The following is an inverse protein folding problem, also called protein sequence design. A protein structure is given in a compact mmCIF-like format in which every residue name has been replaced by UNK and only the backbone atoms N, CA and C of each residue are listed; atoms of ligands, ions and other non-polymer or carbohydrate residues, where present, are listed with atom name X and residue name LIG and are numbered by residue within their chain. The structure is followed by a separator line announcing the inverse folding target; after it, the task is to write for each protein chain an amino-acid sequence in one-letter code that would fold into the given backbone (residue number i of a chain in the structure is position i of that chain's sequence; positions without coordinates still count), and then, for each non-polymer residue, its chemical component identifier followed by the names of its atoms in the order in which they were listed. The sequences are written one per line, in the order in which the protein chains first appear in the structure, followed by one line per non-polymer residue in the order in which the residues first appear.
data_IF_052191387905
#
_entry.id   IF_052191387905
#
_cell.length_a   1.000
_cell.length_b   1.000
_cell.length_c   1.000
_cell.angle_alpha   90.00
_cell.angle_beta   90.00
_cell.angle_gamma   90.00
#
_symmetry.space_group_name_H-M   'P 1'
#
loop_
_entity.id
_entity.type
_entity.pdbx_description
1 polymer ?
#
# COMPACT_ATOMS: atom_id res chain seq x y z
N UNK A 1 3.00 -35.81 -27.25
CA UNK A 1 1.10 -35.74 -27.16
C UNK A 1 1.42 -34.88 -25.88
N UNK A 2 1.58 -33.07 -26.49
CA UNK A 2 1.69 -32.45 -25.22
C UNK A 2 0.12 -32.18 -24.69
N UNK A 3 -0.16 -32.75 -23.09
CA UNK A 3 -1.17 -32.30 -22.23
C UNK A 3 -0.96 -30.97 -22.05
N UNK A 4 -1.81 -30.16 -22.56
CA UNK A 4 -1.83 -28.49 -22.60
C UNK A 4 -3.12 -28.93 -21.11
N UNK A 5 -2.25 -27.89 -19.98
CA UNK A 5 -3.16 -28.23 -18.60
C UNK A 5 -3.64 -26.85 -18.66
N UNK A 6 -4.96 -26.60 -19.47
CA UNK A 6 -5.50 -25.24 -18.79
C UNK A 6 -5.99 -25.13 -17.55
N UNK A 7 -5.33 -23.83 -17.01
CA UNK A 7 -5.73 -23.72 -15.68
C UNK A 7 -7.12 -22.81 -15.84
N UNK A 8 -7.65 -22.68 -15.62
CA UNK A 8 -8.82 -21.89 -15.69
C UNK A 8 -8.19 -20.69 -13.84
N UNK A 9 -8.07 -20.00 -14.31
CA UNK A 9 -7.61 -19.19 -12.96
C UNK A 9 -8.83 -18.03 -13.03
N UNK A 10 -9.88 -18.05 -12.26
CA UNK A 10 -11.11 -17.80 -11.94
C UNK A 10 -10.83 -16.55 -11.26
N UNK A 11 -10.06 -15.32 -11.05
CA UNK A 11 -9.94 -14.34 -10.54
C UNK A 11 -11.57 -13.77 -10.15
N UNK A 12 -11.47 -13.86 -8.73
CA UNK A 12 -12.65 -13.64 -7.94
C UNK A 12 -12.44 -12.00 -8.06
N UNK A 13 -12.49 -10.75 -7.98
CA UNK A 13 -12.42 -9.24 -7.47
C UNK A 13 -13.27 -9.29 -6.52
N UNK A 14 -12.76 -9.70 -5.51
CA UNK A 14 -13.12 -8.86 -4.05
C UNK A 14 -12.19 -7.49 -3.50
N UNK A 15 -12.87 -6.78 -3.88
CA UNK A 15 -12.33 -5.66 -3.26
C UNK A 15 -12.15 -5.48 -1.51
N UNK A 16 -11.19 -5.30 -0.96
CA UNK A 16 -10.81 -5.60 0.24
C UNK A 16 -11.28 -3.73 0.72
N UNK A 17 -12.02 -3.50 1.04
CA UNK A 17 -12.55 -2.23 1.51
C UNK A 17 -11.41 -1.94 2.83
N UNK A 18 -10.10 -1.05 2.73
CA UNK A 18 -9.75 -0.71 3.99
C UNK A 18 -10.39 -0.21 5.21
N UNK A 19 -10.44 -0.11 5.71
CA UNK A 19 -11.24 0.20 6.74
C UNK A 19 -10.28 0.03 8.11
N UNK A 20 -9.41 0.82 8.67
CA UNK A 20 -8.12 1.68 9.22
C UNK A 20 -9.20 2.11 10.37
N UNK A 21 -10.00 0.96 11.46
CA UNK A 21 -10.68 1.68 12.74
C UNK A 21 -9.45 1.22 13.89
N UNK A 22 -8.57 1.73 14.59
CA UNK A 22 -8.21 1.21 15.57
C UNK A 22 -8.79 0.67 16.45
N UNK A 23 -8.07 -0.99 16.66
CA UNK A 23 -8.68 -2.00 17.59
C UNK A 23 -7.13 -2.57 18.17
N UNK A 24 -6.90 -2.85 19.26
CA UNK A 24 -5.63 -3.24 20.02
C UNK A 24 -6.08 -4.53 19.86
N UNK A 25 -5.39 -5.53 18.91
CA UNK A 25 -5.30 -6.64 18.78
C UNK A 25 -5.15 -7.17 17.73
N UNK A 26 -4.07 -8.08 17.76
CA UNK A 26 -3.24 -8.61 16.14
C UNK A 26 -3.88 -9.43 15.57
N UNK A 27 -5.34 -8.91 15.37
CA UNK A 27 -6.17 -9.63 13.86
C UNK A 27 -5.37 -8.84 13.03
N UNK A 28 -5.17 -10.41 12.11
CA UNK A 28 -4.73 -10.14 10.49
C UNK A 28 -6.17 -9.53 9.74
N UNK A 29 -5.89 -8.18 9.40
CA UNK A 29 -6.96 -7.30 9.29
C UNK A 29 -7.61 -7.79 7.58
N UNK A 30 -6.38 -8.23 6.88
CA UNK A 30 -6.76 -9.00 5.70
C UNK A 30 -6.51 -9.93 5.59
N UNK A 31 -7.83 -11.09 4.84
CA UNK A 31 -7.24 -12.43 5.29
C UNK A 31 -7.46 -12.53 3.36
N UNK A 32 -6.23 -13.17 2.62
CA UNK A 32 -5.82 -13.23 1.30
C UNK A 32 -6.55 -15.13 1.43
N UNK A 33 -7.81 -14.98 -0.02
CA UNK A 33 -8.03 -16.73 -0.02
C UNK A 33 -7.49 -17.74 -1.20
N UNK A 34 -6.06 -16.75 -1.65
CA UNK A 34 -5.70 -16.89 -2.68
C UNK A 34 -4.21 -16.40 -2.85
N UNK A 35 -2.98 -17.06 -3.64
CA UNK A 35 -1.99 -16.77 -4.28
C UNK A 35 -1.63 -15.34 -5.02
N UNK A 36 -3.40 -15.46 -5.76
CA UNK A 36 -3.12 -14.19 -7.17
C UNK A 36 -3.48 -13.24 -6.03
N UNK A 37 -4.43 -13.07 -4.81
CA UNK A 37 -4.90 -12.30 -4.37
C UNK A 37 -3.69 -11.32 -3.12
N UNK A 38 -3.24 -12.10 -2.81
CA UNK A 38 -1.66 -11.64 -2.31
C UNK A 38 -0.57 -11.52 -2.87
N UNK A 39 -0.33 -11.68 -4.47
CA UNK A 39 0.35 -11.09 -5.23
C UNK A 39 0.03 -9.93 -6.14
N UNK A 40 -1.42 -9.83 -5.87
CA UNK A 40 -2.31 -8.50 -6.53
C UNK A 40 -1.65 -7.51 -5.23
N UNK A 41 -2.13 -8.31 -4.16
CA UNK A 41 -1.88 -7.14 -3.06
C UNK A 41 0.13 -6.46 -3.22
N UNK A 42 0.68 -7.27 -2.82
CA UNK A 42 2.44 -6.88 -3.70
C UNK A 42 2.36 -6.64 -4.51
N UNK A 43 1.84 -6.12 -5.81
CA UNK A 43 1.75 -5.76 -6.84
C UNK A 43 1.52 -4.24 -6.62
N UNK A 44 0.72 -3.79 -5.37
CA UNK A 44 0.35 -2.46 -5.11
C UNK A 44 1.03 -1.72 -3.71
N UNK A 45 0.91 -2.93 -2.60
CA UNK A 45 1.64 -2.31 -1.49
C UNK A 45 3.18 -2.75 -1.39
N UNK A 46 4.17 -2.07 -0.65
CA UNK A 46 3.43 -0.89 0.01
C UNK A 46 3.35 0.15 -0.24
N UNK A 47 3.87 0.72 -2.34
CA UNK A 47 3.77 1.91 -2.74
C UNK A 47 2.11 2.66 -2.60
N UNK A 48 1.59 1.87 -2.17
CA UNK A 48 0.35 2.98 -2.39
C UNK A 48 0.47 3.37 -0.42
N UNK A 49 0.92 2.63 0.51
CA UNK A 49 1.23 2.80 1.77
C UNK A 49 1.67 4.32 1.87
N UNK A 50 3.12 4.29 0.92
CA UNK A 50 3.92 5.38 0.79
C UNK A 50 3.33 6.82 0.19
N UNK A 51 2.36 6.39 -1.20
CA UNK A 51 1.92 7.33 -1.24
C UNK A 51 0.41 7.95 -0.54
N UNK A 52 -0.11 7.58 0.44
CA UNK A 52 -0.43 7.93 1.34
C UNK A 52 -0.15 8.79 2.20
N UNK A 53 0.97 7.67 2.69
CA UNK A 53 1.97 9.05 3.63
C UNK A 53 2.63 10.20 2.85
N UNK A 54 3.05 10.31 1.94
CA UNK A 54 3.52 11.70 0.97
C UNK A 54 2.04 12.90 1.16
N UNK A 55 1.05 11.87 0.96
CA UNK A 55 -0.09 12.85 0.71
C UNK A 55 -0.38 13.61 1.91
N UNK A 56 -0.29 12.65 3.35
CA UNK A 56 -1.07 13.13 4.55
C UNK A 56 0.59 14.25 5.23
N UNK A 57 1.69 14.18 4.13
CA UNK A 57 2.61 14.87 4.60
C UNK A 57 2.59 16.05 3.63
N UNK A 58 1.85 16.09 2.97
CA UNK A 58 1.31 17.49 1.98
C UNK A 58 0.19 18.35 2.79
N UNK A 59 -0.56 17.31 3.30
CA UNK A 59 -1.68 18.33 4.39
C UNK A 59 -1.13 19.19 5.67
N UNK A 60 0.06 18.03 6.12
CA UNK A 60 0.64 18.22 7.47
C UNK A 60 1.18 20.07 7.33
N UNK A 61 2.25 19.55 5.80
CA UNK A 61 3.20 20.66 5.72
C UNK A 61 2.56 22.20 5.74
N UNK A 62 1.28 22.23 5.57
CA UNK A 62 0.47 23.53 5.50
C UNK A 62 0.02 23.87 7.21
N UNK A 63 0.36 22.98 8.10
CA UNK A 63 0.06 23.56 9.15
C UNK A 63 1.47 24.26 10.17
N UNK A 64 2.39 24.16 9.56
CA UNK A 64 3.87 24.56 10.10
C UNK A 64 5.10 24.04 9.75
N UNK A 65 6.19 24.75 9.88
CA UNK A 65 7.59 24.34 9.63
C UNK A 65 7.65 22.86 10.36
N UNK A 66 7.83 22.94 11.43
CA UNK A 66 8.16 22.17 12.77
C UNK A 66 7.34 20.53 12.40
N UNK A 67 6.28 20.75 12.03
CA UNK A 67 5.68 19.06 11.73
C UNK A 67 5.97 18.70 10.60
N UNK A 68 6.16 19.65 9.67
CA UNK A 68 6.72 19.68 7.79
C UNK A 68 7.74 18.54 8.45
N UNK A 69 9.12 19.14 8.88
CA UNK A 69 10.26 18.77 9.43
C UNK A 69 10.19 17.32 10.12
N UNK A 70 9.45 17.28 11.21
CA UNK A 70 9.18 15.74 11.94
C UNK A 70 8.34 14.63 11.21
N UNK A 71 7.84 15.10 10.52
CA UNK A 71 7.47 13.75 9.21
C UNK A 71 8.03 13.80 8.27
N UNK A 72 8.56 14.62 7.41
CA UNK A 72 9.46 14.35 6.37
C UNK A 72 10.71 12.83 7.20
N UNK A 73 10.98 13.34 8.59
CA UNK A 73 12.39 12.09 8.96
C UNK A 73 11.50 10.79 8.76
N UNK A 74 10.54 11.05 9.61
CA UNK A 74 9.52 10.05 9.60
C UNK A 74 9.03 9.23 8.11
N UNK A 75 8.73 9.81 7.29
CA UNK A 75 8.43 9.18 5.82
C UNK A 75 9.87 8.47 5.54
N UNK A 76 10.74 9.45 5.79
CA UNK A 76 12.42 8.42 5.26
C UNK A 76 12.88 7.91 6.11
N UNK A 77 12.63 7.61 7.26
CA UNK A 77 13.01 6.26 7.76
C UNK A 77 11.92 5.20 7.76
N UNK A 78 10.92 5.27 7.19
CA UNK A 78 9.88 4.02 7.13
C UNK A 78 10.28 3.64 5.71
N UNK A 79 10.60 4.49 4.96
CA UNK A 79 11.03 4.58 3.16
C UNK A 79 12.65 3.49 3.32
N UNK A 80 13.38 3.96 4.47
CA UNK A 80 14.61 2.81 4.63
C UNK A 80 14.43 1.38 5.24
N UNK A 81 12.66 1.62 5.80
CA UNK A 81 12.93 0.39 6.63
C UNK A 81 11.87 -0.81 5.69
N UNK A 82 11.62 0.05 4.50
CA UNK A 82 10.52 -0.88 3.85
C UNK A 82 11.30 -0.79 2.12
N UNK A 83 12.24 -0.23 1.93
CA UNK A 83 13.41 -0.25 1.00
C UNK A 83 13.37 -1.48 -0.32
N UNK A 84 13.38 -2.80 0.65
CA UNK A 84 13.23 -3.81 -0.27
C UNK A 84 12.10 -4.62 -1.03
N UNK A 85 11.38 -3.81 0.06
CA UNK A 85 9.96 -4.45 -0.31
C UNK A 85 9.67 -3.50 -1.56
N UNK A 86 9.70 -2.21 -1.31
CA UNK A 86 9.00 -1.00 -2.41
C UNK A 86 9.74 -1.29 -3.55
N UNK A 87 11.18 -2.08 -3.52
CA UNK A 87 11.85 -2.64 -4.86
C UNK A 87 10.96 -3.87 -5.36
N UNK A 88 11.00 -4.70 -4.51
CA UNK A 88 9.98 -6.13 -5.23
C UNK A 88 8.67 -5.68 -5.76
N UNK A 89 8.25 -4.68 -4.71
CA UNK A 89 6.81 -4.48 -5.45
C UNK A 89 6.59 -3.39 -6.49
N UNK A 90 7.70 -2.72 -6.76
CA UNK A 90 7.97 -2.10 -8.47
C UNK A 90 8.35 -3.54 -9.27
N UNK A 91 9.23 -4.42 -9.05
CA UNK A 91 9.29 -5.65 -9.81
C UNK A 91 8.08 -6.21 -10.34
N UNK A 92 6.98 -6.33 -9.09
CA UNK A 92 5.75 -7.07 -9.26
C UNK A 92 4.95 -6.58 -10.42
N UNK A 93 4.79 -4.92 -9.88
CA UNK A 93 4.25 -4.31 -11.15
C UNK A 93 4.67 -4.11 -12.39
N UNK A 94 5.91 -3.94 -12.39
CA UNK A 94 6.38 -3.97 -13.90
C UNK A 94 5.64 -5.74 -14.49
N UNK A 95 6.10 -6.68 -13.69
CA UNK A 95 5.48 -8.03 -13.99
C UNK A 95 4.25 -7.54 -14.73
N UNK A 96 3.11 -7.37 -13.83
CA UNK A 96 1.76 -6.96 -14.55
C UNK A 96 1.20 -6.20 -15.83
N UNK A 97 2.18 -5.19 -15.66
CA UNK A 97 2.33 -4.16 -16.77
C UNK A 97 2.82 -4.78 -17.88
N UNK A 98 3.77 -5.73 -17.88
CA UNK A 98 4.11 -6.83 -19.04
C UNK A 98 3.36 -7.59 -19.51
N UNK A 99 2.50 -8.02 -18.36
CA UNK A 99 1.53 -8.94 -19.04
C UNK A 99 0.60 -8.44 -19.48
N UNK A 100 -0.17 -7.16 -18.96
CA UNK A 100 -1.25 -6.19 -19.87
C UNK A 100 -0.78 -5.79 -21.61
N UNK A 101 0.66 -5.90 -21.42
CA UNK A 101 1.09 -5.71 -22.49
C UNK A 101 1.43 -6.53 -23.88
N UNK A 102 1.39 -7.80 -23.10
CA UNK A 102 1.30 -9.01 -24.38
C UNK A 102 0.52 -9.44 -25.01
N UNK A 103 0.45 -9.46 -26.02
CA UNK A 103 -0.39 -10.10 -27.26
C UNK A 103 -1.31 -11.28 -27.11
N UNK A 104 -0.42 -12.17 -26.29
CA UNK A 104 -1.37 -13.30 -25.33
C UNK A 104 -2.46 -13.06 -24.91
N UNK A 105 -2.40 -12.19 -23.48
CA UNK A 105 -2.76 -11.55 -22.57
C UNK A 105 -4.37 -11.57 -23.09
N UNK A 106 -5.39 -12.42 -22.19
CA UNK A 106 -7.25 -12.38 -22.69
C UNK A 106 -6.85 -10.82 -22.12
N UNK A 107 -7.93 -10.21 -23.37
CA UNK A 107 -8.34 -8.91 -23.14
C UNK A 107 -9.32 -8.31 -21.43
N UNK A 108 -9.64 -9.65 -21.06
CA UNK A 108 -10.38 -9.42 -19.34
C UNK A 108 -8.95 -9.15 -18.66
N UNK A 109 -8.19 -10.07 -18.64
CA UNK A 109 -6.48 -9.67 -17.83
C UNK A 109 -6.51 -8.38 -18.08
N UNK A 110 -5.62 -8.48 -19.48
CA UNK A 110 -5.75 -6.48 -19.70
C UNK A 110 -6.47 -5.99 -18.91
N UNK A 111 -7.98 -5.39 -19.15
CA UNK A 111 -8.66 -4.72 -18.63
C UNK A 111 -8.21 -4.61 -17.07
N UNK A 112 -8.59 -6.01 -16.18
CA UNK A 112 -8.50 -6.04 -15.11
C UNK A 112 -7.10 -5.32 -14.79
N UNK A 113 -5.81 -5.43 -15.15
CA UNK A 113 -4.93 -4.95 -14.78
C UNK A 113 -5.13 -3.57 -14.90
N UNK A 114 -5.19 -2.95 -16.18
CA UNK A 114 -5.24 -1.56 -16.27
C UNK A 114 -6.52 -0.74 -15.17
N UNK A 115 -7.60 -1.74 -14.77
CA UNK A 115 -8.43 -1.02 -13.93
C UNK A 115 -7.60 -0.94 -12.81
N UNK A 116 -7.19 -1.75 -12.58
CA UNK A 116 -6.49 -2.03 -11.23
C UNK A 116 -5.83 -0.49 -10.59
N UNK A 117 -4.58 -0.68 -12.01
CA UNK A 117 -3.63 1.06 -11.38
C UNK A 117 -4.36 2.10 -11.89
N UNK A 118 -5.11 2.69 -12.88
CA UNK A 118 -5.75 3.61 -13.41
C UNK A 118 -6.70 4.05 -12.73
N UNK A 119 -6.98 3.19 -12.26
CA UNK A 119 -8.93 3.75 -11.55
C UNK A 119 -8.70 2.64 -9.90
N UNK A 120 -8.62 1.89 -9.49
CA UNK A 120 -8.66 1.30 -7.93
C UNK A 120 -7.64 2.15 -7.47
N UNK A 121 -6.41 1.61 -7.05
CA UNK A 121 -5.81 2.34 -6.35
C UNK A 121 -5.35 3.70 -6.42
N UNK A 122 -5.41 4.55 -7.13
CA UNK A 122 -5.49 5.66 -7.31
C UNK A 122 -6.67 6.60 -6.26
N UNK A 123 -7.50 5.94 -6.54
CA UNK A 123 -8.96 6.28 -5.81
C UNK A 123 -9.19 5.55 -4.53
N UNK A 124 -8.69 4.57 -4.18
CA UNK A 124 -8.15 3.83 -2.78
C UNK A 124 -6.43 4.90 -2.12
N UNK A 125 -6.25 5.25 -2.69
CA UNK A 125 -5.13 6.45 -2.26
C UNK A 125 -5.37 7.60 -1.43
N UNK A 126 -6.38 8.05 -2.68
CA UNK A 126 -7.35 9.59 -2.57
C UNK A 126 -8.15 9.67 -1.46
N UNK A 127 -8.73 8.02 -1.46
CA UNK A 127 -9.97 8.20 0.23
C UNK A 127 -9.15 8.04 1.53
N UNK A 128 -7.73 7.24 1.25
CA UNK A 128 -7.61 7.09 2.55
C UNK A 128 -6.88 8.39 3.03
N UNK A 129 -6.00 8.96 2.04
CA UNK A 129 -5.51 10.75 2.12
C UNK A 129 -6.40 11.51 2.89
N UNK A 130 -7.76 11.78 2.15
CA UNK A 130 -8.98 12.01 2.22
C UNK A 130 -9.57 12.03 4.18
N UNK A 131 -9.99 10.36 4.51
CA UNK A 131 -9.71 9.72 5.55
C UNK A 131 -8.98 10.72 6.62
N UNK A 132 -7.67 10.54 6.42
CA UNK A 132 -6.47 11.06 7.58
C UNK A 132 -6.52 12.29 7.48
N UNK A 133 -6.92 12.86 6.76
CA UNK A 133 -6.63 14.74 6.65
C UNK A 133 -8.24 15.35 6.99
N UNK A 134 -9.36 14.27 6.90
CA UNK A 134 -10.61 15.12 7.17
C UNK A 134 -10.10 15.82 8.98
N UNK A 135 -9.99 15.21 10.02
CA UNK A 135 -9.62 15.16 11.08
C UNK A 135 -8.85 16.89 11.45
N UNK A 136 -7.40 16.73 10.70
CA UNK A 136 -6.73 17.80 10.51
C UNK A 136 -7.41 18.95 10.37
N UNK A 137 -8.02 18.52 9.34
CA UNK A 137 -9.08 20.02 8.39
C UNK A 137 -10.15 20.52 9.13
N UNK A 138 -11.06 19.58 9.88
CA UNK A 138 -11.56 19.87 10.73
C UNK A 138 -11.67 20.83 12.37
N UNK A 139 -10.26 20.76 12.63
CA UNK A 139 -9.66 21.30 13.31
C UNK A 139 -9.43 22.73 13.35
N UNK A 140 -10.03 23.49 14.68
CA UNK A 140 -9.87 25.10 14.22
C UNK A 140 -8.19 25.55 14.60
N UNK A 141 -8.04 24.91 15.60
CA UNK A 141 -6.95 25.60 16.57
C UNK A 141 -5.34 25.31 15.97
N UNK A 142 -4.61 25.98 15.49
CA UNK A 142 -3.39 25.52 14.34
C UNK A 142 -2.50 24.45 15.37
N UNK A 143 -2.54 25.12 16.52
CA UNK A 143 -1.61 24.18 17.71
C UNK A 143 -1.70 23.07 17.89
N UNK A 144 -3.45 22.84 17.77
CA UNK A 144 -4.02 21.11 17.98
C UNK A 144 -4.00 20.46 16.43
N UNK A 145 -3.86 21.10 15.28
CA UNK A 145 -3.72 21.00 14.28
C UNK A 145 -2.52 19.83 14.13
N UNK A 146 -1.08 21.03 14.48
CA UNK A 146 0.35 20.61 14.80
C UNK A 146 0.20 19.34 15.56
N UNK A 147 -0.40 19.14 16.45
CA UNK A 147 0.02 18.31 17.00
C UNK A 147 -0.63 16.89 16.74
N UNK A 148 -1.92 16.73 15.95
CA UNK A 148 -2.52 16.02 15.31
C UNK A 148 -1.45 15.46 14.29
N UNK A 149 -0.51 16.54 13.14
CA UNK A 149 0.01 15.88 12.62
C UNK A 149 1.81 15.23 12.94
N UNK A 150 2.07 15.94 14.38
CA UNK A 150 3.11 15.17 14.71
C UNK A 150 2.73 13.59 15.56
N UNK A 151 1.65 13.52 16.20
CA UNK A 151 0.81 12.14 16.41
C UNK A 151 0.66 11.66 14.97
N UNK A 152 0.47 11.71 14.01
CA UNK A 152 0.70 11.00 12.66
C UNK A 152 2.14 10.70 12.30
N UNK A 153 2.99 11.42 12.12
CA UNK A 153 4.50 11.20 12.20
C UNK A 153 4.83 10.40 13.00
N UNK A 154 4.59 10.88 14.45
CA UNK A 154 4.99 9.94 15.57
C UNK A 154 4.44 7.86 15.11
N UNK A 155 3.41 8.03 14.83
CA UNK A 155 2.85 6.96 14.35
C UNK A 155 3.38 6.12 13.15
N UNK A 156 3.99 6.64 12.95
CA UNK A 156 5.46 5.99 11.39
C UNK A 156 6.32 5.82 12.05
N UNK A 157 6.96 6.55 12.95
CA UNK A 157 8.69 6.01 13.85
C UNK A 157 7.95 4.89 14.83
N UNK A 158 6.86 5.13 14.94
CA UNK A 158 6.54 3.91 15.52
C UNK A 158 6.55 2.64 15.15
N UNK A 159 6.16 2.84 13.84
CA UNK A 159 6.20 1.19 13.09
C UNK A 159 4.59 1.39 12.81
N UNK A 160 3.68 1.69 12.78
CA UNK A 160 2.04 1.45 13.12
C UNK A 160 1.77 1.58 11.51
N UNK A 161 3.00 1.83 10.83
CA UNK A 161 2.79 1.88 9.49
C UNK A 161 3.29 1.06 8.60
N UNK A 162 4.53 0.25 9.31
CA UNK A 162 4.99 -1.24 8.98
C UNK A 162 4.18 -2.59 8.75
N UNK A 163 4.61 -2.72 7.04
CA UNK A 163 4.19 -3.75 6.55
C UNK A 163 4.10 -5.23 7.45
N UNK A 164 5.09 -4.83 8.20
CA UNK A 164 5.30 -6.54 9.31
C UNK A 164 4.02 -6.31 10.51
N UNK A 165 3.57 -4.77 10.82
CA UNK A 165 2.51 -5.11 12.05
C UNK A 165 0.96 -4.89 10.78
N UNK A 166 0.82 -3.89 10.10
CA UNK A 166 -0.49 -3.91 9.48
C UNK A 166 -0.94 -5.14 8.60
N UNK A 167 0.36 -6.31 7.89
CA UNK A 167 -0.06 -6.70 7.20
C UNK A 167 0.88 -7.99 7.17
N UNK A 168 1.24 -8.46 8.00
CA UNK A 168 2.28 -9.51 8.33
C UNK A 168 2.33 -10.80 7.11
N UNK A 169 1.30 -11.16 6.80
CA UNK A 169 1.27 -12.30 5.20
C UNK A 169 1.36 -11.72 3.79
N UNK A 170 1.37 -10.38 3.98
CA UNK A 170 1.72 -9.82 3.14
C UNK A 170 3.55 -9.64 3.09
N UNK A 171 3.92 -9.14 4.14
CA UNK A 171 5.35 -8.96 4.72
C UNK A 171 5.89 -9.90 4.58
N UNK A 172 5.75 -11.24 5.07
CA UNK A 172 6.51 -12.47 4.82
C UNK A 172 6.60 -12.82 3.15
N UNK A 173 5.17 -12.71 2.54
CA UNK A 173 5.01 -13.12 1.29
C UNK A 173 6.22 -12.71 0.08
N UNK A 174 6.44 -11.12 0.70
CA UNK A 174 7.60 -10.04 -0.27
C UNK A 174 8.88 -10.78 0.30
N UNK A 175 9.42 -11.04 2.14
CA UNK A 175 10.44 -11.31 1.78
C UNK A 175 10.86 -12.80 1.65
N UNK A 176 10.17 -13.64 0.95
CA UNK A 176 10.43 -14.97 0.67
C UNK A 176 10.74 -14.78 -0.58
N UNK A 177 9.55 -13.85 -1.51
CA UNK A 177 10.28 -13.73 -2.75
C UNK A 177 12.04 -12.63 -3.22
N UNK A 178 12.48 -11.61 -2.09
CA UNK A 178 13.62 -11.21 -2.19
C UNK A 178 14.28 -12.31 -1.97
N UNK A 179 14.70 -13.01 -0.74
CA UNK A 179 14.79 -14.42 -0.43
C UNK A 179 15.20 -15.78 -1.12
N UNK A 180 14.32 -15.80 -2.31
CA UNK A 180 14.54 -16.75 -3.41
C UNK A 180 14.96 -15.82 -4.06
N UNK A 181 15.30 -14.84 -4.92
CA UNK A 181 16.17 -14.25 -5.13
C UNK A 181 17.50 -13.43 -5.44
N UNK A 182 17.64 -13.01 -4.31
CA UNK A 182 19.30 -13.53 -3.76
C UNK A 182 19.91 -14.86 -3.33
N UNK A 183 19.42 -15.93 -3.93
CA UNK A 183 20.13 -17.54 -4.35
C UNK A 183 20.07 -17.55 -5.89
#
# INVERSE_FOLDING_TARGET
MHKTIQLSMRLIASAAIFLFTAAPASAQLLKYNSQAEILGAAAVSPDSGRQVLKGLLSVCAQTGAQSLSTFENALAGWEKRHQLFLQENARIKQDFLRRADNPGTSEEERRAIKNMYEVLVPKTIEAQIASLATPINTIEDPKAKASLCNDYAQSVVEGQWDLQKNDPTLANFLADRIKKRGK
#
